data_IF_013795183211
#
_entry.id   IF_013795183211
#
_cell.length_a   1.000
_cell.length_b   1.000
_cell.length_c   1.000
_cell.angle_alpha   90.00
_cell.angle_beta   90.00
_cell.angle_gamma   90.00
#
_symmetry.space_group_name_H-M   'P 1'
#
loop_
_entity.id
_entity.type
_entity.pdbx_description
1 polymer ?
#
# COMPACT_ATOMS: atom_id res chain seq x y z
N UNK A 1 6.13 -14.21 -0.19
CA UNK A 1 7.65 -14.44 -0.60
C UNK A 1 8.82 -12.83 -0.69
N UNK A 2 7.70 -11.62 0.18
CA UNK A 2 8.19 -9.96 -0.15
C UNK A 2 8.96 -10.06 1.33
N UNK A 3 8.71 -10.94 2.32
CA UNK A 3 9.36 -10.68 3.60
C UNK A 3 11.00 -11.36 3.89
N UNK A 4 11.43 -12.16 2.84
CA UNK A 4 12.45 -12.73 2.94
C UNK A 4 13.72 -11.67 2.22
N UNK A 5 13.17 -10.59 1.04
CA UNK A 5 14.11 -9.96 0.66
C UNK A 5 14.75 -9.06 1.43
N UNK A 6 14.15 -8.00 2.57
CA UNK A 6 15.20 -7.31 3.24
C UNK A 6 15.34 -7.90 4.37
N UNK A 7 16.00 -9.29 4.86
CA UNK A 7 16.30 -9.42 5.74
C UNK A 7 15.62 -9.14 7.24
N UNK A 8 14.90 -8.38 7.46
CA UNK A 8 14.12 -7.84 8.72
C UNK A 8 13.13 -8.74 9.78
N UNK A 9 13.12 -9.35 10.58
CA UNK A 9 12.51 -9.97 11.44
C UNK A 9 11.16 -9.71 11.07
N UNK A 10 10.52 -10.57 10.85
CA UNK A 10 8.85 -10.72 10.49
C UNK A 10 8.17 -9.89 11.71
N UNK A 11 7.83 -8.88 11.55
CA UNK A 11 7.14 -7.77 12.66
C UNK A 11 5.98 -8.21 13.16
N UNK A 12 5.90 -8.72 14.56
CA UNK A 12 4.68 -8.89 15.11
C UNK A 12 3.90 -8.20 15.30
N UNK A 13 3.82 -6.77 14.64
CA UNK A 13 2.51 -6.01 14.24
C UNK A 13 2.10 -5.66 12.84
N UNK A 14 1.24 -5.39 11.99
CA UNK A 14 1.46 -5.02 10.73
C UNK A 14 2.26 -3.64 10.78
N UNK A 15 3.22 -3.04 9.87
CA UNK A 15 3.18 -1.82 9.57
C UNK A 15 2.85 -1.23 8.37
N UNK A 16 2.28 -0.14 8.73
CA UNK A 16 1.12 0.91 8.13
C UNK A 16 2.02 2.03 7.93
N UNK A 17 1.76 2.98 6.65
CA UNK A 17 2.16 3.99 6.02
C UNK A 17 0.84 4.33 5.22
N UNK A 18 0.45 5.39 4.52
CA UNK A 18 0.02 6.29 4.08
C UNK A 18 0.43 6.49 2.75
N UNK A 19 -0.27 6.34 1.37
CA UNK A 19 0.08 6.68 0.21
C UNK A 19 -1.55 7.97 -0.08
N UNK A 20 -1.08 8.78 0.14
CA UNK A 20 -1.79 10.05 -0.42
C UNK A 20 -2.98 10.42 -1.34
N UNK A 21 -4.35 11.03 -1.15
CA UNK A 21 -5.16 11.16 -2.16
C UNK A 21 -4.42 11.39 -3.77
N UNK A 22 -3.44 11.94 -3.83
CA UNK A 22 -2.89 12.42 -5.27
C UNK A 22 -1.93 11.34 -5.55
N UNK A 23 -1.84 10.56 -4.98
CA UNK A 23 -1.14 8.97 -5.82
C UNK A 23 -2.01 8.44 -6.52
N UNK A 24 -3.40 8.53 -6.61
CA UNK A 24 -4.46 7.79 -7.81
C UNK A 24 -4.20 8.09 -8.80
N UNK A 25 -4.65 6.81 -9.58
CA UNK A 25 -4.06 7.12 -11.00
C UNK A 25 -4.97 6.28 -11.73
N UNK A 26 -5.76 6.67 -12.21
CA UNK A 26 -7.10 6.22 -13.29
C UNK A 26 -6.82 5.08 -14.07
N UNK A 27 -7.52 3.95 -14.77
CA UNK A 27 -7.10 2.98 -15.34
C UNK A 27 -6.90 3.57 -16.76
N UNK A 28 -5.34 3.63 -17.63
CA UNK A 28 -5.42 3.70 -18.72
C UNK A 28 -4.27 4.97 -18.22
N UNK A 29 -4.34 5.74 -17.08
CA UNK A 29 -3.32 7.04 -17.38
C UNK A 29 -2.23 6.20 -17.20
N UNK A 30 -0.80 7.06 -17.72
CA UNK A 30 0.27 6.79 -17.36
C UNK A 30 0.59 6.63 -15.89
N UNK A 31 1.80 6.03 -15.41
CA UNK A 31 2.40 6.25 -14.27
C UNK A 31 3.47 7.71 -14.52
N UNK A 32 3.57 8.12 -13.84
CA UNK A 32 4.31 9.30 -13.49
C UNK A 32 5.68 8.70 -12.76
N UNK A 33 6.70 9.07 -13.61
CA UNK A 33 7.78 8.64 -12.62
C UNK A 33 8.51 9.90 -12.43
N UNK A 34 8.78 10.24 -10.81
CA UNK A 34 9.42 11.01 -10.33
C UNK A 34 11.03 11.43 -10.56
N UNK A 35 11.09 12.95 -11.03
CA UNK A 35 12.46 13.02 -11.04
C UNK A 35 13.87 12.41 -10.11
N UNK A 36 14.73 12.05 -10.81
CA UNK A 36 15.49 11.32 -10.25
C UNK A 36 15.42 9.65 -9.31
N UNK A 37 14.32 8.98 -9.92
CA UNK A 37 14.01 7.58 -8.98
C UNK A 37 14.45 6.96 -10.51
N UNK A 38 15.80 6.51 -10.27
CA UNK A 38 16.09 5.30 -11.04
C UNK A 38 15.74 3.81 -10.92
N UNK A 39 15.38 3.61 -9.52
CA UNK A 39 14.40 2.39 -9.00
C UNK A 39 13.44 2.33 -8.58
N UNK A 40 12.59 2.25 -9.46
CA UNK A 40 10.62 1.96 -9.53
C UNK A 40 10.48 0.42 -9.09
N UNK A 41 9.77 0.03 -8.57
CA UNK A 41 9.10 -1.19 -8.47
C UNK A 41 7.55 -1.29 -8.27
N UNK A 42 7.31 -1.85 -8.75
CA UNK A 42 6.13 -2.22 -8.62
C UNK A 42 5.56 -3.51 -7.81
N UNK A 43 4.82 -3.51 -7.06
CA UNK A 43 3.95 -4.06 -6.22
C UNK A 43 2.01 -4.46 -6.28
N UNK A 44 1.91 -5.38 -6.21
CA UNK A 44 0.63 -5.77 -6.67
C UNK A 44 -0.23 -5.82 -5.68
N UNK A 45 -1.37 -5.42 -5.01
CA UNK A 45 -1.66 -5.63 -3.77
C UNK A 45 -3.50 -5.65 -3.90
N UNK A 46 -3.85 -6.50 -2.76
CA UNK A 46 -4.83 -6.39 -2.34
C UNK A 46 -5.64 -5.32 -2.11
N UNK A 47 -6.29 -4.28 -2.51
CA UNK A 47 -7.06 -3.20 -2.08
C UNK A 47 -8.00 -3.20 -1.56
N UNK A 48 -8.60 -2.83 -0.49
CA UNK A 48 -9.71 -3.07 0.64
C UNK A 48 -10.61 -1.82 0.90
N UNK A 49 -11.67 -1.48 0.07
CA UNK A 49 -12.15 -0.61 0.21
C UNK A 49 -13.31 -0.31 1.04
N UNK A 50 -13.32 0.34 2.26
CA UNK A 50 -13.88 0.80 3.46
C UNK A 50 -15.39 1.79 2.97
N UNK A 51 -16.39 1.23 3.50
CA UNK A 51 -17.67 2.04 2.92
C UNK A 51 -18.40 2.80 3.79
N UNK A 52 -18.50 2.32 5.15
CA UNK A 52 -18.48 2.65 5.93
C UNK A 52 -17.98 3.36 7.26
N UNK A 53 -18.04 4.19 8.00
CA UNK A 53 -17.16 5.12 9.59
C UNK A 53 -16.94 4.14 10.36
N UNK A 54 -16.08 3.25 10.69
CA UNK A 54 -15.00 2.33 11.57
C UNK A 54 -14.60 2.73 12.10
N UNK A 55 -14.73 2.16 13.43
CA UNK A 55 -13.94 2.52 14.67
C UNK A 55 -13.79 1.54 15.87
N UNK A 56 -12.61 0.95 15.87
CA UNK A 56 -12.59 -0.22 17.31
C UNK A 56 -13.90 -1.53 16.70
N UNK A 57 -13.69 -1.77 15.41
CA UNK A 57 -14.41 -2.81 15.28
C UNK A 57 -14.36 -4.25 16.11
N UNK A 58 -14.94 -5.17 15.82
CA UNK A 58 -14.76 -6.79 16.60
C UNK A 58 -14.36 -7.17 14.60
N UNK A 59 -13.31 -8.19 15.17
CA UNK A 59 -12.78 -9.14 13.46
C UNK A 59 -13.69 -9.67 12.93
N UNK A 60 -15.03 -10.01 13.82
CA UNK A 60 -15.86 -10.68 13.23
C UNK A 60 -16.74 -10.09 12.58
N UNK A 61 -17.43 -8.61 13.08
CA UNK A 61 -18.17 -7.65 11.67
C UNK A 61 -17.72 -7.07 10.75
N UNK A 62 -15.88 -7.49 10.70
CA UNK A 62 -15.39 -6.35 9.72
C UNK A 62 -16.02 -6.66 7.74
N UNK A 63 -16.55 -7.28 7.66
CA UNK A 63 -17.22 -7.61 6.41
C UNK A 63 -18.19 -6.79 6.09
N UNK A 64 -19.72 -6.32 7.24
CA UNK A 64 -20.08 -5.68 7.17
C UNK A 64 -19.88 -4.39 6.58
N UNK A 65 -18.29 -3.81 6.65
CA UNK A 65 -17.66 -2.61 6.31
C UNK A 65 -16.96 -2.38 5.32
N UNK A 66 -16.73 -3.35 4.73
CA UNK A 66 -16.12 -3.63 3.66
C UNK A 66 -16.99 -3.00 2.39
N UNK A 67 -17.00 -2.25 1.38
CA UNK A 67 -17.63 -2.12 0.47
C UNK A 67 -17.02 -2.55 -1.00
N UNK A 68 -16.09 -2.85 -0.89
CA UNK A 68 -14.94 -4.10 -2.25
C UNK A 68 -13.87 -4.15 -2.13
N UNK A 69 -13.50 -4.89 -3.13
CA UNK A 69 -12.13 -4.60 -3.26
C UNK A 69 -11.78 -4.50 -4.59
N UNK A 70 -10.47 -4.08 -5.03
CA UNK A 70 -9.93 -3.74 -6.32
C UNK A 70 -8.57 -4.22 -6.40
N UNK A 71 -7.65 -4.59 -7.17
CA UNK A 71 -6.00 -4.58 -7.41
C UNK A 71 -5.74 -2.95 -7.41
N UNK A 72 -4.57 -2.93 -6.91
CA UNK A 72 -3.82 -2.09 -6.00
C UNK A 72 -2.16 -2.04 -6.68
N UNK A 73 -1.47 -0.97 -7.27
CA UNK A 73 -0.54 -1.07 -7.62
C UNK A 73 0.31 0.00 -6.20
N UNK A 74 1.32 -0.96 -5.34
CA UNK A 74 2.03 -0.31 -4.55
C UNK A 74 3.32 -0.03 -5.34
N UNK A 75 3.21 1.40 -5.65
CA UNK A 75 4.48 1.72 -7.20
C UNK A 75 5.23 2.11 -5.74
N UNK A 76 6.80 2.07 -5.80
CA UNK A 76 7.29 2.37 -4.51
C UNK A 76 8.69 2.24 -5.61
N UNK A 77 9.42 3.98 -5.29
CA UNK A 77 10.29 4.34 -5.49
C UNK A 77 11.78 3.35 -4.39
N UNK A 78 12.29 3.05 -4.25
CA UNK A 78 13.28 2.43 -3.82
C UNK A 78 14.59 2.87 -3.21
N UNK A 79 14.68 3.95 -4.28
CA UNK A 79 15.94 4.98 -4.12
C UNK A 79 15.62 5.84 -3.32
N UNK A 80 14.28 6.19 -2.97
CA UNK A 80 13.46 7.03 -1.42
C UNK A 80 12.89 6.58 -0.53
N UNK A 81 12.87 5.18 -0.66
CA UNK A 81 12.18 4.86 0.57
C UNK A 81 13.04 4.62 1.97
N UNK A 82 14.12 3.90 1.02
CA UNK A 82 15.73 3.95 2.39
C UNK A 82 15.69 5.20 3.48
N UNK A 83 14.86 6.47 2.95
CA UNK A 83 15.29 8.04 3.98
C UNK A 83 13.95 7.90 4.59
N UNK A 84 13.22 6.57 3.96
CA UNK A 84 11.48 7.33 5.45
C UNK A 84 11.92 5.88 6.39
N UNK A 85 12.71 5.35 6.86
CA UNK A 85 12.76 4.68 7.83
C UNK A 85 13.68 5.64 9.08
N UNK A 86 13.08 6.09 9.91
CA UNK A 86 13.39 6.80 11.17
C UNK A 86 12.91 5.93 12.09
#
# INVERSE_FOLDING_TARGET
DHAIELSNAIPKKPLIFVKTTNSYVIEGEPIIIPDGCKNLHEEVELGVIIGKFAKRIKRENIFDYIAGYTVALDMTARDFQVCIFF
#
